data_IF_439024947260
#
_entry.id   IF_439024947260
#
_cell.length_a   1.000
_cell.length_b   1.000
_cell.length_c   1.000
_cell.angle_alpha   90.00
_cell.angle_beta   90.00
_cell.angle_gamma   90.00
#
_symmetry.space_group_name_H-M   'P 1'
#
loop_
_entity.id
_entity.type
_entity.pdbx_description
1 polymer ?
#
# COMPACT_ATOMS: atom_id res chain seq x y z
N UNK A 1 15.17 4.00 0.73
CA UNK A 1 15.21 5.27 1.08
C UNK A 1 13.91 6.02 1.91
N UNK A 2 13.45 6.67 3.44
CA UNK A 2 12.31 6.72 3.66
C UNK A 2 12.19 8.10 2.84
N UNK A 3 10.56 7.61 2.10
CA UNK A 3 10.11 8.61 1.96
C UNK A 3 9.96 10.31 2.42
N UNK A 4 10.09 11.30 1.73
CA UNK A 4 10.18 12.41 2.54
C UNK A 4 8.40 13.09 2.77
N UNK A 5 7.99 12.82 2.01
CA UNK A 5 6.06 13.14 2.00
C UNK A 5 5.50 11.47 1.12
N UNK A 6 4.00 12.04 1.78
CA UNK A 6 2.96 10.90 1.17
C UNK A 6 3.08 10.90 -0.04
N UNK A 7 2.97 12.55 -1.02
CA UNK A 7 3.25 12.23 -2.53
C UNK A 7 4.40 11.91 -3.27
N UNK A 8 5.13 11.66 -2.53
CA UNK A 8 6.67 11.33 -3.20
C UNK A 8 6.68 10.02 -2.71
N UNK A 9 6.26 8.97 -1.75
CA UNK A 9 5.93 7.87 -1.70
C UNK A 9 5.15 7.58 -2.86
N UNK A 10 3.81 8.07 -2.99
CA UNK A 10 2.65 7.58 -4.22
C UNK A 10 3.63 7.56 -5.44
N UNK A 11 4.42 8.96 -5.72
CA UNK A 11 4.53 8.80 -7.11
C UNK A 11 5.77 7.23 -7.15
N UNK A 12 6.61 7.20 -5.95
CA UNK A 12 7.73 6.29 -6.17
C UNK A 12 7.18 4.78 -6.30
N UNK A 13 5.88 4.91 -5.60
CA UNK A 13 5.01 3.79 -6.00
C UNK A 13 4.57 3.27 -6.70
N UNK A 14 3.66 4.47 -7.27
CA UNK A 14 3.65 4.44 -8.72
C UNK A 14 4.20 4.14 -9.95
N UNK A 15 5.40 4.61 -9.78
CA UNK A 15 6.66 3.74 -10.64
C UNK A 15 6.67 2.54 -10.34
N UNK A 16 6.90 2.29 -9.21
CA UNK A 16 7.14 0.58 -8.88
C UNK A 16 6.33 -0.21 -9.87
N UNK A 17 5.09 0.16 -9.53
CA UNK A 17 4.16 -0.40 -10.58
C UNK A 17 3.90 -0.38 -11.79
N UNK A 18 4.36 0.63 -12.34
CA UNK A 18 4.19 1.08 -14.11
C UNK A 18 5.28 0.15 -14.55
N UNK A 19 6.43 -0.20 -13.71
CA UNK A 19 7.78 -0.36 -13.85
C UNK A 19 7.69 -2.34 -14.04
N UNK A 20 6.76 -3.03 -13.31
CA UNK A 20 6.44 -4.33 -12.80
C UNK A 20 7.48 -4.50 -11.87
N UNK A 21 8.30 -3.88 -11.07
CA UNK A 21 9.04 -3.68 -9.99
C UNK A 21 8.48 -4.22 -8.68
N UNK A 22 8.21 -5.70 -8.55
CA UNK A 22 7.62 -6.29 -7.62
C UNK A 22 8.44 -5.98 -6.01
N UNK A 23 10.23 -6.41 -6.59
CA UNK A 23 11.31 -6.10 -5.13
C UNK A 23 11.14 -4.45 -4.75
N UNK A 24 10.95 -3.86 -5.55
CA UNK A 24 11.04 -2.42 -5.06
C UNK A 24 9.73 -1.56 -4.30
N UNK A 25 8.24 -2.51 -4.90
CA UNK A 25 7.29 -2.44 -3.95
C UNK A 25 7.01 -3.33 -3.09
N UNK A 26 7.38 -4.24 -3.30
CA UNK A 26 7.51 -4.76 -1.42
C UNK A 26 8.23 -4.07 -0.24
N UNK A 27 8.94 -3.34 -0.42
CA UNK A 27 9.56 -2.55 0.17
C UNK A 27 8.67 -1.30 0.71
N UNK A 28 8.12 -0.55 -0.09
CA UNK A 28 6.93 0.09 0.00
C UNK A 28 5.73 -0.35 1.24
N UNK A 29 5.20 -1.33 0.44
CA UNK A 29 4.61 -2.35 1.27
C UNK A 29 4.17 -3.03 2.58
N UNK A 30 5.64 -3.22 3.21
CA UNK A 30 6.08 -4.17 4.05
C UNK A 30 6.18 -3.13 5.34
N UNK A 31 5.12 -3.45 6.24
CA UNK A 31 4.78 -2.70 7.51
C UNK A 31 6.37 -3.28 8.44
N UNK A 32 7.16 -3.83 8.32
CA UNK A 32 8.66 -3.80 8.97
C UNK A 32 9.35 -2.78 8.34
N UNK A 33 9.16 -1.97 6.89
CA UNK A 33 10.12 -1.23 6.57
C UNK A 33 10.15 -0.10 7.15
N UNK A 34 11.33 0.54 6.97
CA UNK A 34 11.88 1.54 8.27
C UNK A 34 10.53 3.11 7.48
N UNK A 35 9.66 3.14 6.62
CA UNK A 35 9.15 4.10 5.89
C UNK A 35 7.94 4.47 6.66
N UNK A 36 7.29 3.58 7.91
CA UNK A 36 6.47 3.33 8.54
C UNK A 36 6.58 4.39 9.65
N UNK A 37 7.72 4.34 10.01
CA UNK A 37 7.98 5.79 11.05
C UNK A 37 7.91 6.43 11.13
N UNK A 38 7.77 6.97 9.66
CA UNK A 38 7.27 8.66 9.09
C UNK A 38 5.71 9.20 9.61
N UNK A 39 6.00 10.25 10.09
CA UNK A 39 4.93 10.84 10.50
C UNK A 39 3.84 11.26 9.41
N UNK A 40 4.57 11.84 8.33
CA UNK A 40 4.24 12.02 7.12
C UNK A 40 3.12 11.16 6.49
N UNK A 41 3.25 9.71 6.57
CA UNK A 41 2.32 8.54 6.30
C UNK A 41 1.15 8.08 7.20
N UNK A 42 1.07 9.04 8.17
CA UNK A 42 0.01 8.56 9.40
C UNK A 42 -1.25 9.54 9.31
N UNK A 43 -1.73 9.19 7.99
CA UNK A 43 -3.01 9.49 7.19
C UNK A 43 -4.24 8.53 7.45
N UNK A 44 -5.68 9.39 8.02
CA UNK A 44 -6.89 8.52 8.37
C UNK A 44 -7.30 8.30 7.34
N UNK A 45 -7.84 8.92 6.31
CA UNK A 45 -7.77 9.08 5.12
C UNK A 45 -7.61 8.87 3.72
N UNK A 46 -6.80 7.87 3.42
CA UNK A 46 -5.72 7.94 2.72
C UNK A 46 -6.67 7.91 0.95
N UNK A 47 -7.75 7.60 1.29
CA UNK A 47 -8.17 7.04 -0.27
C UNK A 47 -7.96 8.23 -1.34
N UNK A 48 -8.50 9.19 -0.78
CA UNK A 48 -8.74 10.38 -1.57
C UNK A 48 -7.74 11.03 -2.31
N UNK A 49 -6.12 11.09 -1.68
CA UNK A 49 -5.16 11.20 -1.97
C UNK A 49 -4.68 10.22 -3.05
N UNK A 50 -4.61 8.74 -2.26
CA UNK A 50 -4.29 7.28 -3.17
C UNK A 50 -4.91 7.28 -4.64
N UNK A 51 -6.08 7.49 -5.08
CA UNK A 51 -7.05 7.18 -6.04
C UNK A 51 -6.36 8.08 -7.21
N UNK A 52 -5.84 9.13 -7.21
CA UNK A 52 -5.39 10.29 -7.92
C UNK A 52 -3.78 10.19 -8.27
N UNK A 53 -3.27 8.85 -7.73
CA UNK A 53 -1.85 8.60 -8.67
C UNK A 53 -2.11 7.35 -8.69
N UNK A 54 -2.82 6.19 -8.13
CA UNK A 54 -2.97 4.78 -8.76
C UNK A 54 -4.64 4.50 -9.01
N UNK A 55 -4.59 3.44 -9.48
CA UNK A 55 -5.66 2.80 -9.94
C UNK A 55 -6.17 1.08 -9.36
N UNK A 56 -6.96 0.43 -9.21
CA UNK A 56 -7.56 -0.83 -8.91
C UNK A 56 -6.48 -1.83 -9.65
N UNK A 57 -5.89 -2.43 -8.81
CA UNK A 57 -6.34 -2.75 -7.59
C UNK A 57 -5.27 -2.20 -6.38
N UNK A 58 -4.63 -1.26 -7.00
CA UNK A 58 -3.01 -0.83 -6.50
C UNK A 58 -3.40 0.30 -5.17
N UNK A 59 -4.46 0.88 -5.91
CA UNK A 59 -4.99 1.80 -4.79
C UNK A 59 -5.82 1.31 -3.43
N UNK A 60 -6.54 -0.06 -3.47
CA UNK A 60 -6.83 -0.25 -2.85
C UNK A 60 -5.87 -0.93 -1.52
N UNK A 61 -5.03 -1.08 -2.22
CA UNK A 61 -3.69 -1.88 -2.01
C UNK A 61 -2.97 -0.90 -0.84
N UNK A 62 -2.66 0.55 -1.63
CA UNK A 62 -1.51 0.98 -0.63
C UNK A 62 -3.01 1.95 0.24
N UNK A 63 -3.80 2.61 -0.49
CA UNK A 63 -4.97 3.32 0.68
C UNK A 63 -4.76 2.55 2.47
N UNK A 64 -5.15 0.72 1.97
CA UNK A 64 -5.18 0.14 2.84
C UNK A 64 -3.73 0.20 4.07
N UNK A 65 -2.71 -0.14 3.26
CA UNK A 65 -1.00 -0.03 3.67
C UNK A 65 -0.80 1.82 4.63
N UNK A 66 -1.59 2.68 4.09
CA UNK A 66 -1.25 4.26 4.64
C UNK A 66 -2.19 4.17 5.78
N UNK A 67 -3.57 3.16 5.76
CA UNK A 67 -4.47 3.79 7.10
C UNK A 67 -4.01 2.72 8.20
N UNK A 68 -3.62 1.21 7.66
CA UNK A 68 -2.67 0.35 8.46
C UNK A 68 -1.56 1.46 9.14
N UNK A 69 -0.82 1.94 8.69
CA UNK A 69 0.74 2.87 9.27
C UNK A 69 -0.23 3.64 10.58
N UNK A 70 -1.26 4.69 9.83
CA UNK A 70 -2.21 5.45 11.15
C UNK A 70 -2.84 4.84 12.38
N UNK A 71 -3.16 4.07 11.83
CA UNK A 71 -4.05 3.49 13.13
C UNK A 71 -2.72 2.38 14.04
N UNK A 72 -1.87 1.76 13.38
CA UNK A 72 -0.72 1.62 14.04
C UNK A 72 0.13 2.48 14.95
N UNK A 73 -0.11 3.31 14.75
CA UNK A 73 0.78 4.68 15.53
C UNK A 73 -0.79 4.88 16.53
N UNK A 74 -1.85 4.99 16.43
CA UNK A 74 -2.97 5.50 17.46
C UNK A 74 -2.93 4.12 18.17
N UNK A 75 -2.49 3.53 18.03
CA UNK A 75 -2.60 1.35 18.88
C UNK A 75 -4.17 1.04 18.64
N UNK A 76 -4.59 1.55 17.57
CA UNK A 76 -5.68 1.05 17.38
C UNK A 76 -5.79 -0.61 16.52
N UNK A 77 -5.26 -1.38 17.39
CA UNK A 77 -4.73 -2.69 16.58
C UNK A 77 -5.76 -3.43 15.99
N UNK A 78 -7.31 -3.32 15.85
CA UNK A 78 -7.69 -4.08 15.26
C UNK A 78 -7.90 -3.61 14.03
N UNK A 79 -8.17 -2.28 13.73
CA UNK A 79 -8.28 -1.46 12.69
C UNK A 79 -7.24 -1.82 11.83
N UNK A 80 -5.57 -1.75 12.58
CA UNK A 80 -4.12 -2.55 11.42
C UNK A 80 -4.55 -4.18 11.13
N UNK A 81 -5.07 -4.50 12.09
CA UNK A 81 -5.01 -6.09 11.07
C UNK A 81 -5.81 -5.94 10.23
N UNK A 82 -7.27 -5.67 10.17
CA UNK A 82 -8.26 -5.77 8.90
C UNK A 82 -7.23 -5.08 8.25
N UNK A 83 -7.07 -4.09 8.01
CA UNK A 83 -5.68 -2.95 7.07
C UNK A 83 -4.77 -4.42 6.47
N UNK A 84 -4.22 -5.06 7.23
CA UNK A 84 -3.13 -6.09 7.06
C UNK A 84 -3.85 -7.30 5.91
N UNK A 85 -5.00 -7.31 6.23
CA UNK A 85 -5.62 -8.82 5.28
C UNK A 85 -5.94 -8.21 3.96
N UNK A 86 -6.23 -6.79 3.92
CA UNK A 86 -6.09 -6.32 2.17
C UNK A 86 -5.10 -6.65 1.63
N UNK A 87 -4.01 -6.13 2.17
CA UNK A 87 -2.41 -6.67 1.54
C UNK A 87 -2.04 -8.04 0.76
N UNK A 88 -2.72 -8.95 1.99
CA UNK A 88 -2.44 -10.51 1.67
C UNK A 88 -3.69 -10.73 0.50
N UNK A 89 -4.78 -10.84 0.51
CA UNK A 89 -6.13 -10.73 -0.20
C UNK A 89 -6.14 -10.66 -1.77
N UNK A 90 -5.35 -9.47 -1.52
CA UNK A 90 -5.43 -9.01 -3.31
C UNK A 90 -4.25 -9.41 -3.77
N UNK A 91 -2.84 -9.85 -3.80
CA UNK A 91 -1.85 -10.66 -4.61
C UNK A 91 -2.54 -11.79 -4.85
N UNK A 92 -3.12 -12.54 -3.71
CA UNK A 92 -3.59 -14.03 -4.18
C UNK A 92 -4.99 -13.91 -4.99
N UNK A 93 -5.70 -12.66 -5.28
CA UNK A 93 -6.94 -12.15 -5.90
C UNK A 93 -6.01 -12.37 -7.40
N UNK A 94 -5.26 -11.34 -7.53
CA UNK A 94 -4.59 -11.29 -8.68
C UNK A 94 -3.98 -12.59 -9.67
N UNK A 95 -3.42 -13.38 -8.58
CA UNK A 95 -3.10 -14.70 -8.82
C UNK A 95 -3.90 -15.62 -9.44
N UNK A 96 -4.85 -15.75 -9.04
CA UNK A 96 -6.18 -16.49 -8.91
C UNK A 96 -6.74 -16.35 -10.47
N UNK A 97 -7.21 -14.99 -10.58
CA UNK A 97 -7.76 -13.85 -12.06
C UNK A 97 -6.86 -14.20 -13.22
N UNK A 98 -5.71 -13.85 -13.12
CA UNK A 98 -4.84 -14.49 -13.58
C UNK A 98 -4.04 -15.44 -14.61
N UNK A 99 -4.35 -16.52 -13.66
CA UNK A 99 -4.26 -18.33 -13.74
C UNK A 99 -5.24 -19.19 -13.91
N UNK A 100 -6.70 -18.15 -14.48
CA UNK A 100 -7.92 -18.94 -15.08
C UNK A 100 -8.08 -18.36 -16.23
N UNK A 101 -8.01 -17.14 -16.66
CA UNK A 101 -7.68 -17.04 -18.25
C UNK A 101 -6.61 -17.16 -18.65
N UNK A 102 -7.08 -18.49 -20.17
CA UNK A 102 -6.46 -18.94 -21.23
C UNK A 102 -5.45 -17.48 -21.87
N UNK A 103 -4.19 -17.56 -21.79
CA UNK A 103 -3.34 -16.50 -22.98
C UNK A 103 -4.40 -16.96 -24.31
#
# INVERSE_FOLDING_TARGET
MAPVTLQMYLQDISSCVSNRNGRGLSHYLMCSDPHVYNPRLSIPDPESIVVSYLVSPWDEIVSAHVRCIWAMRNRDFEEAYACQIVLIKYPLRINYFYGILPQ
#
